data_IF_146910329469
#
_entry.id   IF_146910329469
#
_cell.length_a   1.000
_cell.length_b   1.000
_cell.length_c   1.000
_cell.angle_alpha   90.00
_cell.angle_beta   90.00
_cell.angle_gamma   90.00
#
_symmetry.space_group_name_H-M   'P 1'
#
loop_
_entity.id
_entity.type
_entity.pdbx_description
1 polymer ?
#
# COMPACT_ATOMS: atom_id res chain seq x y z
N UNK A 1 -1.27 1.38 1.77
CA UNK A 1 0.26 1.36 1.51
C UNK A 1 0.06 -0.31 1.20
N UNK A 2 1.15 -0.47 0.39
CA UNK A 2 1.50 -2.30 0.25
C UNK A 2 2.50 -2.52 2.03
N UNK A 3 2.74 -3.58 2.19
CA UNK A 3 3.50 -3.92 3.26
C UNK A 3 4.28 -3.97 2.74
N UNK A 4 4.92 -4.34 1.76
CA UNK A 4 6.49 -4.65 1.53
C UNK A 4 7.09 -2.87 2.03
N UNK A 5 6.36 -1.83 1.30
CA UNK A 5 6.52 -0.57 1.98
C UNK A 5 6.89 0.00 3.28
N UNK A 6 5.97 -0.78 3.89
CA UNK A 6 6.17 -0.90 5.14
C UNK A 6 7.18 -1.34 6.13
N UNK A 7 7.78 -2.07 5.25
CA UNK A 7 8.91 -3.01 5.63
C UNK A 7 10.09 -2.38 5.07
N UNK A 8 9.84 -1.13 5.20
CA UNK A 8 10.91 -0.32 4.47
C UNK A 8 12.01 -0.33 2.91
N UNK A 9 11.11 -1.79 2.00
CA UNK A 9 11.75 -1.52 0.78
C UNK A 9 10.95 -0.65 -0.02
N UNK A 10 11.51 -0.66 -1.37
CA UNK A 10 11.39 0.67 -2.32
C UNK A 10 9.99 0.51 -2.98
N UNK A 11 9.30 1.81 -3.46
CA UNK A 11 8.04 1.86 -4.21
C UNK A 11 8.37 0.99 -5.55
N UNK A 12 7.78 0.54 -6.18
CA UNK A 12 7.35 -0.36 -7.20
C UNK A 12 6.35 -0.57 -8.11
N UNK A 13 6.64 -0.49 -9.11
CA UNK A 13 4.75 -0.62 -9.99
C UNK A 13 3.64 -1.63 -9.22
N UNK A 14 4.56 -2.80 -8.93
CA UNK A 14 3.34 -4.34 -8.04
C UNK A 14 3.15 -3.14 -6.62
N UNK A 15 4.14 -2.37 -5.90
CA UNK A 15 3.69 -1.12 -4.46
C UNK A 15 2.46 -0.51 -5.13
N UNK A 16 1.95 0.01 -6.58
CA UNK A 16 0.86 0.62 -7.24
C UNK A 16 -0.08 -0.16 -7.29
N UNK A 17 0.05 -1.44 -7.83
CA UNK A 17 -1.23 -2.47 -7.75
C UNK A 17 -1.62 -2.91 -7.19
N UNK A 18 -0.66 -2.93 -5.87
CA UNK A 18 -1.91 -3.37 -4.28
C UNK A 18 -2.50 -1.64 -3.76
N UNK A 19 -2.46 -1.01 -4.07
CA UNK A 19 -2.89 0.40 -3.85
C UNK A 19 -3.77 0.30 -4.94
N UNK A 20 -4.22 0.15 -6.05
CA UNK A 20 -5.11 0.27 -6.86
C UNK A 20 -5.92 -0.78 -6.23
N UNK A 21 -5.83 -2.01 -5.89
CA UNK A 21 -6.25 -2.92 -5.64
C UNK A 21 -7.03 -2.41 -4.04
N UNK A 22 -6.72 -1.47 -3.07
CA UNK A 22 -7.70 -1.11 -2.29
C UNK A 22 -8.00 -0.14 -3.01
N UNK A 23 -8.28 0.65 -4.01
CA UNK A 23 -8.98 1.87 -4.54
C UNK A 23 -10.30 1.13 -4.95
N UNK A 24 -9.80 -0.44 -5.84
CA UNK A 24 -11.30 -1.28 -5.98
C UNK A 24 -12.10 -1.15 -4.92
N UNK A 25 -10.87 -1.82 -4.07
CA UNK A 25 -12.48 -1.91 -2.41
C UNK A 25 -13.16 -0.94 -2.26
N UNK A 26 -12.39 0.33 -2.28
CA UNK A 26 -13.40 1.78 -1.67
C UNK A 26 -14.31 2.22 -3.06
N UNK A 27 -13.81 1.66 -4.03
CA UNK A 27 -14.98 1.75 -5.10
C UNK A 27 -16.23 0.78 -4.48
N UNK A 28 -15.99 -0.48 -4.77
CA UNK A 28 -16.78 -1.46 -4.29
C UNK A 28 -17.79 -0.96 -3.11
N UNK A 29 -17.33 -0.72 -2.17
CA UNK A 29 -17.97 -0.38 -0.64
C UNK A 29 -18.35 1.37 -0.65
N UNK A 30 -17.90 1.73 -1.47
CA UNK A 30 -17.81 3.41 -0.78
C UNK A 30 -17.54 3.41 0.41
N UNK A 31 -16.09 2.90 1.11
CA UNK A 31 -15.45 3.20 2.35
C UNK A 31 -14.24 3.01 2.14
N UNK A 32 -13.52 4.06 3.06
CA UNK A 32 -11.72 4.18 2.96
C UNK A 32 -11.48 2.95 3.45
N UNK A 33 -10.48 2.28 3.00
CA UNK A 33 -9.62 1.03 3.59
C UNK A 33 -9.71 1.45 5.23
N UNK A 34 -9.84 0.51 6.04
CA UNK A 34 -9.52 0.61 7.66
C UNK A 34 -10.40 1.39 8.21
N UNK A 35 -11.33 2.47 7.56
CA UNK A 35 -12.12 3.46 8.54
C UNK A 35 -12.75 3.61 9.71
N UNK A 36 -13.14 2.42 10.01
CA UNK A 36 -13.46 1.67 11.76
C UNK A 36 -12.08 1.36 12.25
N UNK A 37 -10.52 1.54 12.10
CA UNK A 37 -9.62 1.53 12.50
C UNK A 37 -8.55 3.30 12.81
N UNK A 38 -7.74 2.64 14.64
CA UNK A 38 -7.11 3.98 14.34
C UNK A 38 -6.17 3.71 13.44
N UNK A 39 -5.07 4.82 12.70
CA UNK A 39 -4.16 4.13 11.89
C UNK A 39 -2.97 4.47 12.19
N UNK A 40 -2.41 3.45 13.43
CA UNK A 40 -1.20 3.45 13.91
C UNK A 40 -0.17 2.71 13.30
N UNK A 41 1.32 2.20 14.42
CA UNK A 41 2.05 1.30 14.31
C UNK A 41 1.47 -0.28 14.73
N UNK A 42 0.20 -0.55 14.81
CA UNK A 42 -0.25 -1.72 15.66
C UNK A 42 -0.82 -2.12 14.03
N UNK A 43 -1.91 -1.08 13.32
CA UNK A 43 -2.37 -1.62 12.52
C UNK A 43 -1.60 -1.59 11.43
N UNK A 44 -0.13 -1.15 11.55
CA UNK A 44 0.88 -1.44 9.90
C UNK A 44 1.51 -2.73 10.51
N UNK A 45 1.72 -3.79 11.70
CA UNK A 45 1.59 -4.85 12.06
C UNK A 45 1.01 -5.81 11.56
N UNK A 46 -0.72 -5.38 11.32
CA UNK A 46 -1.48 -6.51 10.95
C UNK A 46 -1.33 -6.42 9.90
N UNK A 47 -1.32 -5.43 8.93
CA UNK A 47 -1.56 -5.37 7.28
C UNK A 47 0.07 -5.91 7.47
N UNK A 48 1.10 -5.83 7.63
CA UNK A 48 2.30 -6.97 6.94
C UNK A 48 1.98 -8.32 7.80
N UNK A 49 1.36 -8.65 8.14
CA UNK A 49 0.75 -9.89 9.07
C UNK A 49 -0.29 -10.55 8.46
N UNK A 50 -0.88 -10.09 7.01
CA UNK A 50 -1.94 -10.41 5.99
C UNK A 50 -3.66 -9.61 6.12
N UNK A 51 -3.47 -8.63 7.29
CA UNK A 51 -5.09 -8.19 7.42
C UNK A 51 -5.44 -7.32 6.27
N UNK A 52 -6.63 -7.65 5.91
CA UNK A 52 -6.94 -7.09 4.45
C UNK A 52 -8.49 -6.44 4.71
N UNK A 53 -9.33 -5.59 4.50
CA UNK A 53 -10.60 -5.05 4.44
C UNK A 53 -11.17 -6.32 4.31
N UNK A 54 -12.63 -6.26 4.81
CA UNK A 54 -13.89 -7.15 4.58
C UNK A 54 -14.36 -6.95 3.72
N UNK A 55 -15.17 -8.00 2.83
CA UNK A 55 -15.54 -8.33 1.60
C UNK A 55 -16.70 -8.21 2.21
N UNK A 56 -17.96 -7.58 2.09
CA UNK A 56 -19.28 -7.53 2.92
C UNK A 56 -20.27 -6.91 1.65
N UNK A 57 -20.13 -7.22 0.02
CA UNK A 57 -20.68 -6.93 -0.82
C UNK A 57 -21.10 -7.71 -2.24
N UNK A 58 -22.13 -7.51 -3.19
CA UNK A 58 -22.04 -7.95 -4.09
C UNK A 58 -21.02 -7.27 -5.27
N UNK A 59 -20.73 -7.48 -6.09
CA UNK A 59 -19.72 -7.00 -7.19
C UNK A 59 -19.65 -8.49 -8.75
N UNK A 60 -19.66 -7.45 -9.49
CA UNK A 60 -19.30 -8.17 -11.14
C UNK A 60 -18.34 -9.38 -10.64
N UNK A 61 -18.97 -10.44 -11.74
CA UNK A 61 -18.18 -12.03 -11.69
C UNK A 61 -16.91 -11.52 -11.99
N UNK A 62 -15.67 -11.98 -11.07
CA UNK A 62 -14.22 -11.80 -11.26
C UNK A 62 -13.68 -10.44 -10.60
N UNK A 63 -14.39 -9.03 -10.65
CA UNK A 63 -14.08 -8.20 -9.75
C UNK A 63 -13.14 -8.53 -8.38
N UNK A 64 -13.62 -9.41 -7.06
CA UNK A 64 -13.30 -9.85 -6.21
C UNK A 64 -12.17 -10.52 -6.59
N UNK A 65 -11.88 -11.18 -6.91
CA UNK A 65 -10.64 -11.84 -7.54
C UNK A 65 -9.45 -11.32 -8.10
N UNK A 66 -10.01 -10.34 -9.09
CA UNK A 66 -9.05 -9.48 -9.64
C UNK A 66 -8.46 -8.45 -8.03
N UNK A 67 -9.49 -8.06 -7.33
CA UNK A 67 -8.96 -7.22 -6.51
C UNK A 67 -7.89 -7.91 -5.33
N UNK A 68 -8.29 -9.27 -5.13
CA UNK A 68 -7.47 -10.03 -4.12
C UNK A 68 -6.40 -10.25 -4.53
N UNK A 69 -6.18 -10.77 -6.10
CA UNK A 69 -4.78 -10.63 -6.71
C UNK A 69 -4.05 -8.80 -6.72
N UNK A 70 -5.10 -8.30 -6.78
CA UNK A 70 -4.04 -6.80 -6.80
C UNK A 70 -3.15 -6.60 -5.12
N UNK A 71 -4.11 -6.37 -4.12
CA UNK A 71 -3.59 -6.94 -2.89
C UNK A 71 -3.11 -7.95 -1.70
N UNK A 72 -2.38 -8.79 -3.14
CA UNK A 72 -1.61 -9.98 -2.77
C UNK A 72 -0.55 -9.47 -1.85
N UNK A 73 -0.25 -10.39 -0.51
CA UNK A 73 0.28 -10.03 0.49
C UNK A 73 2.18 -10.13 -0.43
N UNK A 74 2.50 -11.51 -1.52
CA UNK A 74 3.65 -11.03 -2.06
C UNK A 74 3.73 -10.30 -3.44
N UNK A 75 4.40 -9.45 -3.82
CA UNK A 75 4.19 -8.51 -4.71
C UNK A 75 4.39 -8.98 -6.11
N UNK A 76 5.26 -10.36 -6.63
CA UNK A 76 5.07 -10.99 -7.55
C UNK A 76 4.53 -11.72 -8.17
N UNK A 77 3.18 -11.98 -7.20
CA UNK A 77 2.18 -12.36 -7.25
C UNK A 77 0.69 -11.49 -7.96
N UNK A 78 1.06 -10.35 -7.64
CA UNK A 78 0.24 -9.41 -8.20
C UNK A 78 0.58 -9.21 -9.82
N UNK A 79 -0.73 -8.86 -10.86
CA UNK A 79 -0.44 -8.64 -11.82
C UNK A 79 -0.07 -7.38 -12.12
N UNK A 80 0.61 -6.98 -13.34
CA UNK A 80 0.79 -5.72 -14.11
C UNK A 80 -0.09 -5.28 -14.73
N UNK A 81 -0.25 -3.64 -14.78
CA UNK A 81 -1.09 -2.65 -14.89
C UNK A 81 -1.53 -3.13 -16.40
N UNK A 82 -0.89 -4.08 -17.61
CA UNK A 82 -1.12 -4.10 -18.94
C UNK A 82 -2.37 -5.63 -18.65
N UNK A 83 -1.87 -6.42 -17.79
CA UNK A 83 -2.84 -7.32 -17.64
C UNK A 83 -4.00 -7.17 -16.86
N UNK A 84 -4.04 -5.93 -16.34
CA UNK A 84 -5.43 -5.69 -15.23
C UNK A 84 -6.22 -5.28 -16.30
N UNK A 85 -6.02 -4.52 -17.10
CA UNK A 85 -6.76 -3.88 -18.18
C UNK A 85 -7.38 -4.75 -19.16
N UNK A 86 -6.45 -5.28 -19.99
CA UNK A 86 -6.60 -6.33 -21.16
C UNK A 86 -7.19 -7.64 -20.68
N UNK A 87 -6.94 -8.01 -19.63
CA UNK A 87 -7.17 -9.54 -19.53
C UNK A 87 -8.51 -9.72 -18.29
N UNK A 88 -8.39 -8.84 -18.14
CA UNK A 88 -9.31 -8.72 -16.32
C UNK A 88 -10.39 -7.78 -16.56
N UNK A 89 -10.26 -6.98 -16.57
CA UNK A 89 -11.50 -5.69 -16.80
C UNK A 89 -11.92 -5.39 -17.96
N UNK A 90 -11.47 -6.01 -18.90
CA UNK A 90 -11.90 -5.96 -20.18
C UNK A 90 -13.00 -7.10 -20.20
N UNK A 91 -12.88 -8.26 -19.50
CA UNK A 91 -13.60 -9.79 -19.81
C UNK A 91 -14.99 -9.29 -18.58
N UNK A 92 -14.53 -8.47 -17.36
CA UNK A 92 -15.55 -8.50 -16.43
C UNK A 92 -16.64 -7.73 -16.99
N UNK A 93 -16.23 -6.21 -17.82
CA UNK A 93 -17.21 -5.35 -18.34
C UNK A 93 -17.87 -6.10 -19.49
N UNK A 94 -16.98 -6.98 -20.59
CA UNK A 94 -17.16 -7.87 -21.59
C UNK A 94 -18.59 -8.99 -20.74
N UNK A 95 -18.42 -9.56 -19.88
CA UNK A 95 -19.83 -10.37 -19.34
C UNK A 95 -20.69 -9.72 -18.58
N UNK A 96 -20.19 -8.76 -18.18
CA UNK A 96 -21.43 -7.59 -17.31
C UNK A 96 -22.51 -7.34 -18.42
N UNK A 97 -22.02 -6.67 -20.03
CA UNK A 97 -22.86 -6.58 -20.99
C UNK A 97 -23.87 -7.85 -21.23
N UNK A 98 -22.78 -8.74 -21.11
CA UNK A 98 -23.58 -9.93 -21.66
C UNK A 98 -24.92 -10.87 -21.02
N UNK A 99 -24.47 -10.78 -19.83
CA UNK A 99 -25.17 -11.37 -18.35
C UNK A 99 -26.97 -10.92 -18.80
N UNK A 100 -27.77 -11.94 -19.35
CA UNK A 100 -29.32 -11.44 -19.04
C UNK A 100 -29.72 -11.15 -17.43
N UNK A 101 -28.49 -11.62 -16.50
CA UNK A 101 -29.35 -11.26 -14.92
C UNK A 101 -28.17 -10.25 -14.65
N UNK A 102 -27.47 -8.82 -14.65
CA UNK A 102 -26.01 -8.26 -14.69
C UNK A 102 -26.21 -7.72 -13.03
N UNK A 103 -24.91 -7.20 -12.39
CA UNK A 103 -24.57 -7.70 -11.25
C UNK A 103 -25.75 -6.13 -10.95
N UNK A 104 -26.86 -6.26 -9.85
CA UNK A 104 -27.26 -5.44 -9.46
C UNK A 104 -26.39 -4.38 -8.43
N UNK A 105 -26.85 -3.28 -8.43
CA UNK A 105 -26.73 -2.17 -7.50
C UNK A 105 -27.49 -2.28 -6.04
N UNK A 106 -27.01 -2.73 -5.06
CA UNK A 106 -27.71 -3.01 -4.19
C UNK A 106 -27.85 -1.64 -3.23
N UNK A 107 -28.79 -0.67 -2.63
CA UNK A 107 -28.22 0.39 -2.11
C UNK A 107 -28.25 -0.78 -0.44
N UNK A 108 -27.38 -0.45 -0.22
CA UNK A 108 -27.21 -0.79 1.40
C UNK A 108 -26.65 0.28 2.41
N UNK A 109 -26.92 -0.46 3.64
CA UNK A 109 -26.65 1.37 4.76
C UNK A 109 -24.82 0.88 5.32
N UNK A 110 -24.39 -0.49 4.56
CA UNK A 110 -23.43 -0.92 4.73
C UNK A 110 -22.17 -0.20 3.55
N UNK A 111 -22.95 0.42 2.81
CA UNK A 111 -22.20 0.76 1.41
C UNK A 111 -22.29 2.07 1.61
N UNK A 112 -21.08 2.99 1.15
CA UNK A 112 -21.17 4.45 1.00
C UNK A 112 -20.52 5.09 1.76
N UNK A 113 -20.37 6.36 1.62
CA UNK A 113 -19.30 7.29 2.16
C UNK A 113 -19.76 7.23 4.34
N UNK A 114 -18.94 6.32 5.01
CA UNK A 114 -19.37 6.61 6.48
C UNK A 114 -19.56 7.78 6.80
N UNK A 115 -20.60 8.23 7.61
CA UNK A 115 -20.65 9.83 8.29
C UNK A 115 -19.98 9.91 9.00
N UNK A 116 -18.99 9.34 9.73
CA UNK A 116 -18.05 9.30 10.56
C UNK A 116 -17.02 8.05 10.45
N UNK A 117 -15.52 8.70 10.34
CA UNK A 117 -14.23 7.81 10.25
C UNK A 117 -13.67 7.16 11.96
N UNK A 118 -13.43 6.64 11.98
CA UNK A 118 -12.19 6.64 13.66
C UNK A 118 -11.84 7.74 13.21
N UNK A 119 -11.70 8.21 14.58
CA UNK A 119 -11.20 9.52 14.72
C UNK A 119 -9.19 9.66 14.59
N UNK A 120 -8.88 8.53 14.86
CA UNK A 120 -7.36 8.24 14.81
C UNK A 120 -7.37 7.89 13.37
N UNK A 121 -8.25 7.78 12.64
CA UNK A 121 -8.09 7.19 11.62
C UNK A 121 -7.17 8.55 10.37
N UNK A 122 -6.46 8.22 9.48
CA UNK A 122 -5.85 9.07 9.11
C UNK A 122 -5.66 9.35 7.33
N UNK A 123 -5.91 10.10 6.88
CA UNK A 123 -5.95 9.60 5.10
C UNK A 123 -5.54 10.90 4.43
N UNK A 124 -4.58 11.83 5.24
CA UNK A 124 -3.93 12.54 4.53
C UNK A 124 -2.42 12.71 4.88
N UNK A 125 -1.72 13.10 4.10
CA UNK A 125 -0.31 12.86 3.77
C UNK A 125 0.34 12.94 5.21
N UNK A 126 1.68 11.95 5.63
CA UNK A 126 2.37 12.45 6.63
C UNK A 126 3.81 11.83 6.58
N UNK A 127 4.91 11.67 7.17
CA UNK A 127 6.17 11.45 6.77
C UNK A 127 6.29 10.10 6.86
N UNK A 128 6.81 9.27 6.06
CA UNK A 128 6.61 7.51 6.10
C UNK A 128 7.72 7.13 6.83
N UNK A 129 8.63 7.29 7.00
CA UNK A 129 9.79 7.24 7.78
C UNK A 129 9.21 7.00 9.04
N UNK A 130 9.15 8.09 10.07
CA UNK A 130 8.44 7.90 11.69
C UNK A 130 7.63 6.78 11.60
N UNK A 131 6.31 6.64 10.73
CA UNK A 131 5.42 5.43 10.76
C UNK A 131 6.55 3.87 10.54
N UNK A 132 7.28 3.81 9.86
CA UNK A 132 7.57 2.86 9.72
C UNK A 132 8.62 2.02 11.08
N UNK A 133 9.42 3.11 11.53
CA UNK A 133 10.10 3.44 12.90
C UNK A 133 9.62 3.25 13.58
N UNK A 134 8.03 3.43 13.58
CA UNK A 134 7.40 3.14 14.82
C UNK A 134 6.99 1.69 14.91
N UNK A 135 6.05 1.18 13.78
CA UNK A 135 5.96 0.01 13.62
C UNK A 135 7.37 -1.22 13.59
N UNK A 136 8.28 -0.84 13.09
CA UNK A 136 9.29 -1.74 13.66
C UNK A 136 9.68 -1.66 14.84
N UNK A 137 10.08 -0.66 16.05
CA UNK A 137 9.97 -0.84 17.16
C UNK A 137 8.91 -1.74 18.16
N UNK A 138 7.78 -1.36 17.94
CA UNK A 138 6.46 -2.34 18.66
C UNK A 138 6.42 -3.57 18.06
N UNK A 139 6.96 -4.51 16.58
CA UNK A 139 6.85 -5.38 16.79
C UNK A 139 8.32 -6.12 17.15
N UNK A 140 9.33 -5.24 17.35
CA UNK A 140 10.23 -5.49 18.14
C UNK A 140 9.94 -5.93 19.93
N UNK A 141 9.28 -5.62 19.88
CA UNK A 141 9.21 -5.48 21.87
C UNK A 141 8.27 -6.36 21.75
N UNK A 142 7.25 -6.96 20.63
CA UNK A 142 6.86 -8.58 20.95
C UNK A 142 7.20 -10.01 20.29
N UNK A 143 8.07 -9.73 20.08
CA UNK A 143 9.49 -10.94 20.21
C UNK A 143 9.51 -12.09 21.47
N UNK A 144 9.21 -12.39 21.39
CA UNK A 144 9.83 -13.81 22.98
C UNK A 144 11.17 -14.19 22.44
N UNK A 145 11.87 -13.63 23.07
CA UNK A 145 13.08 -13.73 23.28
C UNK A 145 14.05 -13.94 22.38
N UNK A 146 15.02 -12.53 22.07
CA UNK A 146 16.00 -12.46 20.99
C UNK A 146 16.73 -13.37 21.12
N UNK A 147 16.75 -14.09 19.59
CA UNK A 147 17.83 -14.93 19.20
C UNK A 147 19.12 -14.10 18.50
N UNK A 148 20.27 -14.68 18.06
CA UNK A 148 21.56 -14.30 18.07
C UNK A 148 20.94 -13.63 16.61
N UNK A 149 20.32 -14.46 15.45
CA UNK A 149 20.18 -13.73 14.18
C UNK A 149 18.89 -12.94 14.17
N UNK A 150 18.09 -12.81 15.26
CA UNK A 150 17.38 -11.45 15.14
C UNK A 150 17.80 -10.29 15.19
N UNK A 151 19.34 -10.61 16.24
CA UNK A 151 20.06 -8.83 16.49
C UNK A 151 21.22 -8.80 15.27
N UNK A 152 21.38 -9.77 14.38
CA UNK A 152 21.81 -9.55 13.44
C UNK A 152 21.02 -8.94 12.24
N UNK A 153 20.33 -9.60 11.64
CA UNK A 153 19.04 -8.88 11.39
C UNK A 153 18.46 -7.64 11.31
N UNK A 154 18.96 -7.13 12.68
CA UNK A 154 18.37 -5.67 13.35
C UNK A 154 19.50 -5.30 12.95
N UNK A 155 20.70 -5.57 12.84
CA UNK A 155 22.22 -4.66 13.13
C UNK A 155 22.43 -4.44 11.64
N UNK A 156 21.73 -5.50 10.48
CA UNK A 156 21.95 -5.26 9.30
C UNK A 156 21.04 -4.24 8.06
N UNK A 157 19.47 -4.09 9.37
CA UNK A 157 18.60 -3.22 8.70
C UNK A 157 19.12 -2.20 9.25
N UNK A 158 19.50 -1.81 10.45
CA UNK A 158 20.13 -0.07 10.85
C UNK A 158 21.29 -0.18 9.76
N UNK A 159 22.38 -0.62 9.39
CA UNK A 159 23.25 -0.10 8.86
C UNK A 159 22.97 -0.31 6.95
N UNK A 160 21.71 -0.81 6.83
CA UNK A 160 21.62 -0.54 5.19
C UNK A 160 20.40 0.44 5.39
N UNK A 161 20.41 0.84 6.40
CA UNK A 161 19.41 2.10 6.40
C UNK A 161 20.09 3.77 6.67
N UNK A 162 20.86 3.23 7.43
CA UNK A 162 22.12 4.02 7.73
C UNK A 162 23.05 4.59 6.29
N UNK A 163 23.54 3.60 5.35
CA UNK A 163 23.46 3.48 4.44
C UNK A 163 23.04 4.49 3.26
N UNK A 164 21.94 4.17 3.09
CA UNK A 164 20.85 4.67 2.02
C UNK A 164 20.54 6.13 2.03
N UNK A 165 20.91 6.36 4.32
CA UNK A 165 20.88 8.05 4.21
C UNK A 165 21.93 8.89 3.45
N UNK A 166 22.98 8.36 4.00
CA UNK A 166 24.06 8.75 3.38
C UNK A 166 24.05 8.75 1.86
N UNK A 167 23.86 8.00 1.04
CA UNK A 167 23.80 7.89 -0.45
C UNK A 167 23.02 8.87 -0.73
N UNK A 168 21.82 9.36 -0.32
CA UNK A 168 20.76 10.53 -0.21
C UNK A 168 21.65 11.77 -0.23
N UNK A 169 22.30 12.08 1.03
CA UNK A 169 22.85 13.54 1.08
C UNK A 169 24.14 13.37 0.16
N UNK A 170 24.69 12.35 -0.01
CA UNK A 170 26.03 12.26 -1.20
C UNK A 170 25.38 12.96 -2.58
N UNK A 171 24.14 12.29 -2.94
CA UNK A 171 23.25 12.78 -4.44
C UNK A 171 23.18 13.80 -4.17
N UNK A 172 22.89 14.69 -2.90
CA UNK A 172 22.19 16.00 -2.47
C UNK A 172 23.33 17.45 -2.82
N UNK A 173 24.57 16.73 -2.63
CA UNK A 173 26.05 17.58 -2.33
C UNK A 173 26.55 17.37 -3.96
N UNK A 174 26.56 16.50 -4.80
CA UNK A 174 26.90 16.53 -6.07
C UNK A 174 25.78 17.46 -6.96
N UNK A 175 24.48 17.39 -6.66
CA UNK A 175 23.65 18.20 -7.65
C UNK A 175 24.02 19.98 -6.81
N UNK A 176 24.34 20.39 -5.78
CA UNK A 176 25.23 21.66 -5.74
C UNK A 176 26.39 22.04 -5.92
N UNK A 177 27.27 21.38 -6.64
CA UNK A 177 28.37 21.62 -7.21
C UNK A 177 28.50 22.27 -8.76
N UNK A 178 27.26 22.32 -9.34
CA UNK A 178 26.86 22.44 -10.58
C UNK A 178 26.29 23.58 -11.18
N UNK A 179 26.53 24.91 -10.38
CA UNK A 179 26.32 25.61 -10.90
C UNK A 179 27.32 27.16 -10.97
N UNK A 180 28.23 26.69 -12.43
CA UNK A 180 29.27 28.03 -12.25
C UNK A 180 28.67 28.29 -13.75
N UNK A 181 28.13 29.71 -13.41
CA UNK A 181 28.25 30.76 -14.41
C UNK A 181 28.18 31.18 -15.66
N UNK A 182 27.14 31.45 -15.97
CA UNK A 182 26.86 32.01 -17.51
C UNK A 182 26.24 33.13 -17.33
N UNK A 183 26.69 34.46 -17.42
CA UNK A 183 26.20 35.26 -17.85
C UNK A 183 27.40 36.29 -17.70
N UNK A 184 28.04 36.53 -19.46
CA UNK A 184 27.86 38.19 -19.76
C UNK A 184 29.06 37.89 -21.49
N UNK A 185 28.41 39.08 -22.29
CA UNK A 185 28.95 39.53 -23.35
C UNK A 185 29.27 38.79 -24.55
N UNK A 186 28.36 38.94 -26.03
CA UNK A 186 28.56 40.28 -26.56
C UNK A 186 27.03 40.25 -27.27
#
# INVERSE_FOLDING_TARGET
>A
MAPEIFQGQKYTEASDIYSFGMIMWEFMTGRRPFWDRIHDAELIIEICDGLRPPIVTNAPEGYIDLMKECWHSDPNKRPNAENIYWDKIRKIQDNEKRNQNPTEIIESSDIGPVKTNNPGAIYKSRPLSGIIQSAMSTRSLRSPTITSEDLFCHYQKRIIFSNEKRKYEDNQIENRGMIKVLYTNM
#
